data_IF_710107730155
#
_entry.id   IF_710107730155
#
_cell.length_a   1.000
_cell.length_b   1.000
_cell.length_c   1.000
_cell.angle_alpha   90.00
_cell.angle_beta   90.00
_cell.angle_gamma   90.00
#
_symmetry.space_group_name_H-M   'P 1'
#
loop_
_entity.id
_entity.type
_entity.pdbx_description
1 polymer ?
#
# COMPACT_ATOMS: atom_id res chain seq x y z
N UNK A 1 40.35 -17.54 53.17
CA UNK A 1 38.91 -17.01 52.46
C UNK A 1 38.84 -16.65 51.32
N UNK A 2 37.52 -17.84 50.54
CA UNK A 2 36.78 -17.45 49.09
C UNK A 2 36.60 -16.11 49.15
N UNK A 3 36.71 -15.39 48.31
CA UNK A 3 35.17 -14.74 47.31
C UNK A 3 35.93 -14.50 46.02
N UNK A 4 34.56 -14.56 45.42
CA UNK A 4 34.73 -15.41 43.69
C UNK A 4 34.72 -13.55 42.96
N UNK A 5 35.21 -13.97 41.65
CA UNK A 5 35.24 -13.06 40.36
C UNK A 5 33.84 -12.59 39.92
N UNK A 6 33.86 -11.56 39.90
CA UNK A 6 32.93 -11.26 38.07
C UNK A 6 33.28 -10.20 37.15
N UNK A 7 33.41 -11.47 36.49
CA UNK A 7 34.46 -10.97 35.19
C UNK A 7 32.68 -9.84 34.65
N UNK A 8 33.06 -8.91 34.42
CA UNK A 8 32.85 -7.85 33.53
C UNK A 8 32.40 -8.58 32.20
N UNK A 9 31.35 -8.80 31.58
CA UNK A 9 31.02 -9.57 30.33
C UNK A 9 31.99 -8.10 29.35
N UNK A 10 32.77 -8.26 28.96
CA UNK A 10 33.16 -7.10 27.65
C UNK A 10 31.89 -7.14 26.69
N UNK A 11 31.60 -5.74 26.58
CA UNK A 11 30.80 -5.48 25.30
C UNK A 11 31.80 -5.81 23.97
N UNK A 12 31.06 -7.08 23.59
CA UNK A 12 31.51 -7.53 22.21
C UNK A 12 30.89 -6.99 21.27
N UNK A 13 31.90 -5.97 20.46
CA UNK A 13 31.47 -4.82 19.68
C UNK A 13 31.29 -6.06 18.36
N UNK A 14 30.38 -6.99 18.41
CA UNK A 14 29.84 -7.78 17.00
C UNK A 14 28.84 -7.03 17.05
N UNK A 15 27.92 -5.83 15.99
CA UNK A 15 27.06 -5.41 15.90
C UNK A 15 25.63 -6.07 16.04
N UNK A 16 24.34 -5.27 16.63
CA UNK A 16 23.57 -6.12 16.26
C UNK A 16 22.58 -4.89 15.41
N UNK A 17 23.11 -3.57 14.62
CA UNK A 17 22.38 -3.00 13.93
C UNK A 17 22.91 -2.32 13.02
N UNK A 18 22.41 -2.85 11.68
CA UNK A 18 22.24 -2.02 10.62
C UNK A 18 20.73 -2.25 9.60
N UNK A 19 20.19 -3.06 10.43
CA UNK A 19 18.80 -3.61 9.74
C UNK A 19 17.43 -2.61 9.78
N UNK A 20 17.47 -1.66 10.82
CA UNK A 20 16.63 -0.46 10.87
C UNK A 20 16.45 0.71 9.83
N UNK A 21 17.58 1.19 9.09
CA UNK A 21 16.91 2.07 8.61
C UNK A 21 16.81 1.67 7.14
N UNK A 22 16.82 0.87 6.71
CA UNK A 22 16.10 0.01 4.81
C UNK A 22 14.42 -0.30 5.20
N UNK A 23 14.22 -0.55 6.48
CA UNK A 23 12.68 -0.93 6.57
C UNK A 23 12.24 0.44 7.09
N UNK A 24 12.87 1.24 7.77
CA UNK A 24 12.16 2.28 7.98
C UNK A 24 11.83 3.29 6.80
N UNK A 25 12.95 3.19 6.14
CA UNK A 25 12.96 4.35 4.91
C UNK A 25 11.94 3.65 3.98
N UNK A 26 11.65 2.14 3.52
CA UNK A 26 10.53 1.79 2.95
C UNK A 26 9.24 1.83 3.40
N UNK A 27 9.22 1.50 4.78
CA UNK A 27 7.68 1.94 5.49
C UNK A 27 7.35 3.60 4.84
N UNK A 28 8.64 4.58 4.94
CA UNK A 28 8.11 5.95 5.39
C UNK A 28 7.88 6.40 3.58
N UNK A 29 7.94 5.63 2.26
CA UNK A 29 7.77 5.59 1.21
C UNK A 29 6.53 4.76 1.28
N UNK A 30 6.15 3.72 1.40
CA UNK A 30 4.96 3.33 1.77
C UNK A 30 4.21 4.36 1.93
N UNK A 31 3.47 4.99 2.83
CA UNK A 31 3.29 6.09 3.98
C UNK A 31 2.49 6.76 2.74
N UNK A 32 4.20 7.43 2.35
CA UNK A 32 4.21 8.72 1.30
C UNK A 32 3.44 8.30 0.30
N UNK A 33 3.51 7.26 -0.51
CA UNK A 33 2.45 7.05 -1.98
C UNK A 33 1.14 7.01 -1.26
N UNK A 34 0.83 6.31 -0.25
CA UNK A 34 -0.44 6.04 0.15
C UNK A 34 -1.11 7.42 0.51
N UNK A 35 -0.50 8.43 1.03
CA UNK A 35 -0.97 9.33 1.60
C UNK A 35 -1.21 10.04 0.22
N UNK A 36 -0.46 10.39 -1.20
CA UNK A 36 -0.46 10.92 -2.65
C UNK A 36 -2.20 10.18 -3.14
N UNK A 37 -1.80 9.14 -2.81
CA UNK A 37 -3.54 7.93 -3.72
C UNK A 37 -4.49 8.51 -2.45
N UNK A 38 -4.45 8.59 -1.68
CA UNK A 38 -5.82 9.46 -0.64
C UNK A 38 -5.93 10.62 -1.09
N UNK A 39 -4.94 11.74 -0.64
CA UNK A 39 -4.83 13.26 -1.49
C UNK A 39 -5.90 13.14 -2.87
N UNK A 40 -5.27 12.70 -3.98
CA UNK A 40 -5.48 12.63 -5.19
C UNK A 40 -7.31 12.05 -5.44
N UNK A 41 -7.97 10.91 -4.28
CA UNK A 41 -8.73 10.25 -4.44
C UNK A 41 -9.67 11.35 -3.81
N UNK A 42 -9.08 12.03 -3.00
CA UNK A 42 -9.90 13.06 -2.40
C UNK A 42 -10.58 14.47 -3.69
N UNK A 43 -9.76 14.58 -3.96
CA UNK A 43 -10.14 15.88 -5.39
C UNK A 43 -11.17 15.28 -6.32
N UNK A 44 -11.59 14.27 -6.38
CA UNK A 44 -12.30 13.61 -6.82
C UNK A 44 -13.94 13.24 -6.61
N UNK A 45 -13.83 13.92 -5.06
CA UNK A 45 -14.60 13.41 -4.49
C UNK A 45 -16.09 14.45 -4.78
N UNK A 46 -17.14 14.01 -5.12
CA UNK A 46 -18.63 15.07 -5.63
C UNK A 46 -18.66 14.27 -6.97
N UNK A 47 -17.80 13.98 -8.04
CA UNK A 47 -17.46 13.65 -9.44
C UNK A 47 -18.91 12.54 -9.75
N UNK A 48 -19.69 12.52 -10.47
CA UNK A 48 -20.55 11.92 -10.54
C UNK A 48 -20.49 10.24 -10.97
N UNK A 49 -20.86 9.03 -9.98
CA UNK A 49 -20.70 7.85 -10.87
C UNK A 49 -21.36 8.03 -12.03
N UNK A 50 -20.45 7.18 -13.26
CA UNK A 50 -21.50 6.90 -14.52
C UNK A 50 -20.64 5.84 -14.74
N UNK A 51 -21.46 4.14 -15.25
CA UNK A 51 -20.38 3.09 -15.45
C UNK A 51 -20.48 3.45 -16.65
N UNK A 52 -19.11 2.63 -17.22
CA UNK A 52 -18.00 2.97 -18.14
C UNK A 52 -17.32 4.23 -18.02
N UNK A 53 -17.14 4.95 -16.96
CA UNK A 53 -16.67 6.28 -17.35
C UNK A 53 -15.68 6.14 -16.69
N UNK A 54 -14.35 6.96 -16.75
CA UNK A 54 -12.98 7.08 -17.52
C UNK A 54 -12.46 8.22 -17.11
N UNK A 55 -13.03 9.10 -16.81
CA UNK A 55 -12.42 10.58 -17.02
C UNK A 55 -13.40 11.35 -15.64
N UNK A 56 -12.43 12.33 -15.08
CA UNK A 56 -13.37 13.33 -14.47
C UNK A 56 -14.71 14.03 -14.80
N UNK A 57 -14.44 14.71 -15.86
CA UNK A 57 -14.91 15.51 -16.94
C UNK A 57 -16.23 14.50 -17.15
N UNK A 58 -16.48 13.42 -17.42
CA UNK A 58 -17.79 12.28 -18.15
C UNK A 58 -17.94 11.62 -17.41
N UNK A 59 -17.50 11.81 -15.84
CA UNK A 59 -17.92 10.73 -14.47
C UNK A 59 -17.28 9.69 -14.57
N UNK A 60 -16.95 8.59 -13.24
CA UNK A 60 -16.38 7.60 -13.09
C UNK A 60 -16.64 6.70 -12.25
N UNK A 61 -16.51 5.60 -12.88
CA UNK A 61 -17.42 4.01 -12.48
C UNK A 61 -15.78 3.76 -11.12
N UNK A 62 -16.10 2.65 -10.15
CA UNK A 62 -15.14 2.04 -9.77
C UNK A 62 -14.02 1.83 -10.39
N UNK A 63 -13.78 1.18 -10.93
CA UNK A 63 -12.37 0.71 -11.70
C UNK A 63 -11.99 2.08 -12.87
N UNK A 64 -12.89 2.92 -13.12
CA UNK A 64 -11.92 4.01 -13.79
C UNK A 64 -11.59 4.96 -12.70
N UNK A 65 -12.32 5.05 -11.64
CA UNK A 65 -11.66 5.80 -10.51
C UNK A 65 -9.92 5.60 -9.92
N UNK A 66 -10.15 4.35 -9.99
CA UNK A 66 -8.69 3.63 -9.11
C UNK A 66 -8.06 3.66 -10.60
N UNK A 67 -7.81 3.45 -11.78
CA UNK A 67 -7.22 3.68 -12.67
C UNK A 67 -6.76 4.96 -13.00
N UNK A 68 -7.85 5.86 -12.40
CA UNK A 68 -7.35 7.25 -12.98
C UNK A 68 -6.28 8.02 -11.68
N UNK A 69 -6.52 7.34 -10.58
CA UNK A 69 -5.78 7.71 -9.18
C UNK A 69 -4.70 7.18 -9.32
N UNK A 70 -4.39 5.48 -9.63
CA UNK A 70 -2.69 5.22 -10.03
C UNK A 70 -2.31 5.63 -10.88
N UNK A 71 -2.82 5.97 -11.87
CA UNK A 71 -2.08 6.68 -12.88
C UNK A 71 -1.47 8.07 -12.61
N UNK A 72 -2.57 8.48 -12.11
CA UNK A 72 -1.40 10.23 -12.17
C UNK A 72 -0.46 10.00 -10.65
N UNK A 73 -0.48 9.24 -9.70
CA UNK A 73 -0.12 8.66 -8.25
C UNK A 73 1.87 8.62 -8.33
N UNK A 74 0.97 7.15 -8.94
CA UNK A 74 1.81 5.87 -9.50
C UNK A 74 2.39 5.94 -10.59
N UNK A 75 1.60 6.06 -11.83
CA UNK A 75 2.23 5.97 -13.07
C UNK A 75 1.69 4.57 -13.45
N UNK A 76 1.06 3.93 -13.18
CA UNK A 76 0.71 2.71 -13.50
C UNK A 76 -0.88 2.53 -14.21
N UNK A 77 -0.38 2.02 -15.34
CA UNK A 77 -1.25 1.29 -16.68
C UNK A 77 -1.83 0.31 -16.04
N UNK A 78 -3.02 0.25 -14.96
CA UNK A 78 -3.95 -0.81 -14.76
C UNK A 78 -5.35 -1.27 -15.83
N UNK A 79 -5.97 -1.87 -15.90
CA UNK A 79 -6.41 -2.83 -16.51
C UNK A 79 -7.63 -2.14 -16.81
N UNK A 80 -8.77 -1.71 -17.13
CA UNK A 80 -10.03 -1.31 -17.35
C UNK A 80 -10.81 -1.97 -16.14
N UNK A 81 -11.08 -3.43 -16.35
CA UNK A 81 -12.10 -3.01 -15.11
C UNK A 81 -11.57 -4.29 -14.25
N UNK A 82 -12.31 -3.66 -13.08
CA UNK A 82 -11.90 -4.37 -11.51
C UNK A 82 -11.75 -5.44 -11.68
N UNK A 83 -12.22 -6.27 -12.17
CA UNK A 83 -11.92 -8.31 -13.01
C UNK A 83 -10.57 -8.18 -13.20
N UNK A 84 -10.15 -7.60 -13.76
CA UNK A 84 -8.75 -8.04 -14.66
C UNK A 84 -8.00 -6.85 -13.68
N UNK A 85 -8.10 -5.76 -12.91
CA UNK A 85 -7.20 -5.36 -12.12
C UNK A 85 -7.11 -6.10 -10.82
N UNK A 86 -8.29 -6.91 -10.02
CA UNK A 86 -8.02 -7.72 -9.07
C UNK A 86 -7.13 -9.14 -9.48
N UNK A 87 -6.67 -9.09 -10.89
CA UNK A 87 -5.60 -10.35 -11.08
C UNK A 87 -4.45 -9.60 -11.23
N UNK A 88 -3.72 -8.33 -11.45
CA UNK A 88 -2.70 -7.51 -11.36
C UNK A 88 -2.18 -7.52 -10.13
N UNK A 89 -0.97 -7.65 -9.73
CA UNK A 89 -0.29 -7.14 -8.14
C UNK A 89 -0.13 -8.56 -7.74
N UNK A 90 0.17 -8.64 -5.96
CA UNK A 90 0.00 -9.61 -5.25
C UNK A 90 -0.75 -9.44 -4.23
N UNK A 91 -1.45 -11.02 -4.13
CA UNK A 91 -2.18 -11.06 -3.14
C UNK A 91 -2.24 -10.44 -1.52
N UNK A 92 -2.25 -9.82 -1.06
CA UNK A 92 -2.52 -9.41 0.48
C UNK A 92 -3.79 -10.73 0.79
N UNK A 93 -2.64 -10.91 2.30
CA UNK A 93 -3.84 -11.06 3.94
C UNK A 93 -4.76 -9.90 3.94
N UNK A 94 -5.92 -10.13 4.74
CA UNK A 94 -6.85 -8.96 5.24
C UNK A 94 -5.85 -8.79 6.54
N UNK A 95 -5.11 -9.75 7.01
CA UNK A 95 -4.37 -9.16 8.44
C UNK A 95 -3.18 -8.01 7.99
N UNK A 96 -2.88 -8.36 7.10
CA UNK A 96 -1.70 -7.88 6.37
C UNK A 96 -1.71 -6.62 5.69
N UNK A 97 -2.74 -5.88 5.49
CA UNK A 97 -3.65 -4.96 4.30
C UNK A 97 -2.99 -3.63 5.03
N UNK A 98 -2.43 -2.94 4.32
CA UNK A 98 -1.59 -1.61 4.35
C UNK A 98 -2.43 -0.25 3.34
N UNK A 99 -2.26 0.97 4.15
CA UNK A 99 -2.40 2.00 3.24
C UNK A 99 -2.23 1.62 1.42
N UNK A 100 -3.05 2.08 0.64
CA UNK A 100 -2.46 1.86 -0.86
C UNK A 100 -3.09 0.63 -1.51
N UNK A 101 -3.34 -0.42 -0.85
CA UNK A 101 -3.73 -1.43 -1.20
C UNK A 101 -5.47 -1.55 -1.61
N UNK A 102 -5.73 -2.15 -2.47
CA UNK A 102 -6.60 -2.52 -3.24
C UNK A 102 -7.74 -3.49 -3.00
N UNK A 103 -8.90 -2.98 -2.45
CA UNK A 103 -10.33 -4.28 -2.01
C UNK A 103 -10.92 -4.56 -2.84
N UNK A 104 -10.73 -5.47 -3.78
CA UNK A 104 -12.42 -6.15 -4.32
C UNK A 104 -12.86 -6.82 -4.07
N UNK A 105 -14.33 -6.18 -4.33
CA UNK A 105 -15.59 -6.86 -3.02
C UNK A 105 -16.14 -7.78 -4.15
N UNK A 106 -16.47 -8.86 -3.84
CA UNK A 106 -17.57 -9.51 -4.80
C UNK A 106 -18.84 -10.45 -3.55
N UNK A 107 -19.57 -10.57 -4.57
CA UNK A 107 -21.34 -11.51 -4.33
C UNK A 107 -20.99 -12.12 -2.46
N UNK A 108 -19.31 -12.65 -2.54
CA UNK A 108 -19.25 -13.65 -1.35
C UNK A 108 -18.27 -13.77 -0.81
N UNK A 109 -17.16 -12.82 -1.52
CA UNK A 109 -15.54 -12.77 -1.26
C UNK A 109 -14.68 -11.21 -1.40
N UNK A 110 -13.81 -11.14 -0.49
CA UNK A 110 -12.97 -9.95 -1.05
C UNK A 110 -12.00 -10.37 -1.57
N UNK A 111 -11.07 -9.72 -2.36
CA UNK A 111 -9.91 -10.10 -2.87
C UNK A 111 -9.07 -8.49 -2.55
N UNK A 112 -7.70 -8.98 -1.91
CA UNK A 112 -6.90 -7.88 -1.44
C UNK A 112 -5.51 -7.98 -2.49
N UNK A 113 -4.81 -6.46 -2.39
CA UNK A 113 -3.65 -6.39 -4.20
C UNK A 113 -3.28 -5.47 -3.81
N UNK A 114 -1.75 -5.53 -3.56
CA UNK A 114 -0.82 -4.53 -3.48
C UNK A 114 -0.24 -4.44 -5.30
#
# INVERSE_FOLDING_TARGET
>A
MLLAAAANPAWSADNPFPESSTAYTKLQEIKQRASDLTVKAMDLMGIRYKRGGNSPENGLDCSGFVRYVFKDVVGANLPRTSAEISKVGEHVEQKDLQPGDLVFITRSNAAFLM
#
